data_IF_628745882635
#
_entry.id   IF_628745882635
#
_cell.length_a   1.000
_cell.length_b   1.000
_cell.length_c   1.000
_cell.angle_alpha   90.00
_cell.angle_beta   90.00
_cell.angle_gamma   90.00
#
_symmetry.space_group_name_H-M   'P 1'
#
loop_
_entity.id
_entity.type
_entity.pdbx_description
1 polymer ?
#
# COMPACT_ATOMS: atom_id res chain seq x y z
N UNK A 1 -7.42 -5.15 -4.95
CA UNK A 1 -6.35 -4.33 -5.44
C UNK A 1 -6.68 -2.95 -5.98
N UNK A 2 -6.72 -2.02 -4.83
CA UNK A 2 -7.14 -0.48 -5.99
C UNK A 2 -5.62 0.21 -6.86
N UNK A 3 -5.40 0.60 -8.25
CA UNK A 3 -4.44 1.62 -8.50
C UNK A 3 -4.59 2.76 -8.63
N UNK A 4 -3.83 3.44 -7.91
CA UNK A 4 -3.66 5.06 -7.39
C UNK A 4 -2.38 5.32 -7.92
N UNK A 5 -2.13 6.65 -8.22
CA UNK A 5 -1.11 7.41 -8.46
C UNK A 5 0.28 7.27 -7.53
N UNK A 6 -0.95 7.74 -6.07
CA UNK A 6 -0.53 7.93 -5.21
C UNK A 6 -0.99 7.04 -3.63
N UNK A 7 0.20 6.32 -2.60
CA UNK A 7 -0.21 5.59 -2.17
C UNK A 7 -0.04 6.53 -0.71
N UNK A 8 0.13 7.70 -0.41
CA UNK A 8 0.32 8.39 0.52
C UNK A 8 -1.44 8.17 1.30
N UNK A 9 -2.48 8.48 0.69
CA UNK A 9 -3.77 8.12 1.32
C UNK A 9 -4.08 6.49 1.60
N UNK A 10 -3.45 5.59 0.76
CA UNK A 10 -3.42 4.83 0.69
C UNK A 10 -2.91 3.49 2.24
N UNK A 11 -1.70 4.55 2.31
CA UNK A 11 -1.05 4.05 3.99
C UNK A 11 -1.53 4.54 5.18
N UNK A 12 -2.05 5.96 5.28
CA UNK A 12 -2.77 6.09 6.18
C UNK A 12 -4.24 5.81 6.37
N UNK A 13 -4.84 4.80 5.61
CA UNK A 13 -6.24 4.36 6.11
C UNK A 13 -6.15 3.46 7.50
N UNK A 14 -4.98 2.71 7.60
CA UNK A 14 -5.03 1.57 8.73
C UNK A 14 -3.47 1.62 9.81
N UNK A 15 -3.77 1.45 10.95
CA UNK A 15 -2.16 1.28 11.13
C UNK A 15 -1.13 0.25 10.69
N UNK A 16 -2.14 -0.89 10.42
CA UNK A 16 -1.36 -1.86 10.30
C UNK A 16 -0.88 -1.80 8.36
N UNK A 17 -1.43 -0.70 7.94
CA UNK A 17 -0.69 -0.80 6.15
C UNK A 17 0.54 -0.87 6.14
N UNK A 18 1.39 -1.70 5.36
CA UNK A 18 2.32 -1.67 5.30
C UNK A 18 3.46 -1.39 3.69
N UNK A 19 4.11 -0.53 3.29
CA UNK A 19 4.59 -0.17 1.73
C UNK A 19 5.27 -1.36 2.17
N UNK A 20 5.01 -2.38 0.36
CA UNK A 20 5.91 -3.49 0.57
C UNK A 20 6.32 -3.28 -0.99
N UNK A 21 7.49 -3.70 -1.25
CA UNK A 21 8.24 -3.73 -3.11
C UNK A 21 7.82 -5.40 -3.36
N UNK A 22 7.28 -5.43 -4.47
CA UNK A 22 7.07 -6.97 -4.96
C UNK A 22 7.48 -6.77 -6.84
N UNK A 23 7.43 -7.53 -7.68
CA UNK A 23 7.46 -7.76 -8.93
C UNK A 23 7.89 -6.47 -9.32
N UNK A 24 8.89 -5.51 -9.29
CA UNK A 24 8.96 -4.14 -9.31
C UNK A 24 8.30 -2.97 -9.20
N UNK A 25 6.53 -3.79 -8.36
CA UNK A 25 5.78 -2.28 -7.97
C UNK A 25 5.68 -2.22 -6.53
N UNK A 26 5.54 -0.81 -6.10
CA UNK A 26 5.40 -0.56 -4.95
C UNK A 26 3.76 -0.84 -4.62
N UNK A 27 3.71 -1.53 -3.46
CA UNK A 27 1.98 -1.94 -2.88
C UNK A 27 1.68 -1.13 -1.34
N UNK A 28 0.90 -0.75 -1.28
CA UNK A 28 0.33 -1.20 0.36
C UNK A 28 -0.62 -2.57 0.42
N UNK A 29 -0.22 -2.64 1.13
CA UNK A 29 -0.71 -4.13 1.78
C UNK A 29 -1.53 -3.93 3.03
N UNK A 30 -2.45 -4.87 3.83
CA UNK A 30 -2.72 -4.54 5.04
C UNK A 30 -2.74 -6.46 5.19
N UNK A 31 -1.43 -6.82 6.26
CA UNK A 31 -1.57 -7.70 6.77
C UNK A 31 -2.11 -8.66 8.22
N UNK A 32 -3.28 -7.54 8.52
CA UNK A 32 -3.69 -8.40 9.66
C UNK A 32 -5.40 -8.63 8.99
#
# INVERSE_FOLDING_TARGET
MKVRNSLRSLKSRHRDCRVVRRKGRVYVINKT
#
